data_IF_188268374390
#
_entry.id   IF_188268374390
#
_cell.length_a   1.000
_cell.length_b   1.000
_cell.length_c   1.000
_cell.angle_alpha   90.00
_cell.angle_beta   90.00
_cell.angle_gamma   90.00
#
_symmetry.space_group_name_H-M   'P 1'
#
loop_
_entity.id
_entity.type
_entity.pdbx_description
1 polymer ?
#
# COMPACT_ATOMS: atom_id res chain seq x y z
N UNK A 1 6.51 -33.79 40.78
CA UNK A 1 5.86 -33.10 40.27
C UNK A 1 5.93 -31.77 40.22
N UNK A 2 6.50 -31.44 39.32
CA UNK A 2 7.09 -29.71 39.26
C UNK A 2 5.83 -29.18 38.62
N UNK A 3 5.17 -28.26 39.81
CA UNK A 3 4.35 -27.54 40.17
C UNK A 3 4.87 -26.13 38.69
N UNK A 4 4.24 -26.65 37.68
CA UNK A 4 4.51 -25.54 36.42
C UNK A 4 3.75 -24.18 37.06
N UNK A 5 4.65 -23.24 37.37
CA UNK A 5 4.34 -21.56 37.68
C UNK A 5 3.65 -21.14 36.92
N UNK A 6 2.22 -20.56 37.03
CA UNK A 6 1.31 -19.62 36.17
C UNK A 6 2.54 -18.43 35.36
N UNK A 7 3.47 -18.09 35.70
CA UNK A 7 4.55 -17.59 34.86
C UNK A 7 4.93 -18.26 33.65
N UNK A 8 5.24 -19.50 34.05
CA UNK A 8 5.82 -20.07 32.63
C UNK A 8 4.21 -20.64 31.83
N UNK A 9 3.40 -20.87 32.15
CA UNK A 9 2.09 -20.86 31.24
C UNK A 9 1.26 -19.06 30.44
N UNK A 10 1.83 -18.48 31.11
CA UNK A 10 1.78 -17.28 30.29
C UNK A 10 3.28 -17.00 29.45
N UNK A 11 4.85 -17.24 29.88
CA UNK A 11 5.69 -17.33 29.06
C UNK A 11 4.90 -18.23 27.31
N UNK A 12 4.62 -19.08 27.85
CA UNK A 12 4.09 -20.38 26.89
C UNK A 12 3.13 -19.65 25.74
N UNK A 13 2.25 -19.12 26.49
CA UNK A 13 1.09 -18.29 25.49
C UNK A 13 1.53 -17.41 24.73
N UNK A 14 2.66 -16.42 25.43
CA UNK A 14 3.20 -15.44 24.85
C UNK A 14 4.17 -15.77 23.83
N UNK A 15 5.01 -16.66 23.87
CA UNK A 15 6.04 -17.06 22.98
C UNK A 15 4.77 -17.55 21.38
N UNK A 16 3.87 -18.58 21.48
CA UNK A 16 3.28 -19.05 20.96
C UNK A 16 2.11 -17.64 20.01
N UNK A 17 1.81 -16.72 20.82
CA UNK A 17 1.36 -15.81 19.70
C UNK A 17 2.51 -15.27 19.08
N UNK A 18 3.76 -14.99 19.44
CA UNK A 18 4.86 -14.19 18.43
C UNK A 18 5.38 -14.98 17.27
N UNK A 19 4.98 -15.97 17.57
CA UNK A 19 5.75 -17.30 16.43
C UNK A 19 4.20 -17.84 15.70
N UNK A 20 3.01 -17.21 16.06
CA UNK A 20 1.82 -16.78 15.19
C UNK A 20 2.33 -15.57 14.27
N UNK A 21 2.32 -14.40 15.24
CA UNK A 21 2.97 -13.16 14.57
C UNK A 21 3.94 -13.29 13.35
N UNK A 22 5.21 -14.24 13.76
CA UNK A 22 6.18 -13.97 12.55
C UNK A 22 5.89 -14.96 11.33
N UNK A 23 5.15 -15.79 11.58
CA UNK A 23 4.38 -16.88 10.62
C UNK A 23 3.43 -15.90 9.58
N UNK A 24 2.36 -15.05 10.25
CA UNK A 24 1.83 -13.87 9.63
C UNK A 24 2.29 -12.91 8.67
N UNK A 25 3.47 -12.79 9.53
CA UNK A 25 4.13 -11.32 8.87
C UNK A 25 4.61 -12.02 7.28
N UNK A 26 5.23 -13.12 7.67
CA UNK A 26 6.33 -13.95 6.96
C UNK A 26 5.05 -14.55 5.22
N UNK A 27 3.80 -14.58 5.67
CA UNK A 27 2.72 -15.06 4.29
C UNK A 27 1.79 -13.72 3.91
N UNK A 28 2.37 -12.70 5.14
CA UNK A 28 2.22 -11.19 3.88
C UNK A 28 3.24 -10.99 3.24
N UNK A 29 4.25 -10.91 3.50
CA UNK A 29 5.47 -10.18 2.68
C UNK A 29 5.97 -11.23 1.56
N UNK A 30 5.15 -12.35 1.76
CA UNK A 30 5.74 -13.58 0.03
C UNK A 30 4.23 -12.86 -0.29
N UNK A 31 3.02 -12.35 -0.10
CA UNK A 31 2.13 -11.75 -0.85
C UNK A 31 2.58 -10.29 -1.71
N UNK A 32 3.06 -9.58 -0.45
CA UNK A 32 3.62 -8.72 -1.26
C UNK A 32 4.69 -8.89 -2.07
N UNK A 33 5.61 -9.86 -1.88
CA UNK A 33 6.66 -10.17 -3.18
C UNK A 33 5.69 -10.92 -4.44
N UNK A 34 4.78 -11.63 -4.14
CA UNK A 34 4.24 -12.08 -5.02
C UNK A 34 3.60 -10.81 -6.28
N UNK A 35 2.94 -10.17 -5.35
CA UNK A 35 1.84 -8.81 -6.58
C UNK A 35 2.96 -7.92 -6.65
N UNK A 36 3.79 -7.50 -6.16
CA UNK A 36 5.26 -6.96 -6.73
C UNK A 36 5.83 -7.54 -7.93
N UNK A 37 6.11 -8.94 -7.85
CA UNK A 37 6.38 -9.24 -9.60
C UNK A 37 5.38 -9.17 -10.47
N UNK A 38 3.94 -9.21 -10.17
CA UNK A 38 3.18 -9.56 -11.17
C UNK A 38 2.57 -7.68 -11.72
N UNK A 39 2.87 -7.19 -10.71
CA UNK A 39 2.86 -5.51 -11.59
C UNK A 39 4.24 -5.02 -11.81
N UNK A 40 5.30 -5.73 -11.63
CA UNK A 40 6.64 -5.47 -12.08
C UNK A 40 6.74 -5.50 -13.43
N UNK A 41 5.75 -6.39 -14.01
CA UNK A 41 5.75 -6.97 -15.56
C UNK A 41 5.08 -6.25 -16.11
N UNK A 42 3.95 -5.25 -15.49
CA UNK A 42 3.10 -4.01 -16.15
C UNK A 42 3.56 -2.85 -15.01
N UNK A 43 4.93 -2.72 -15.15
CA UNK A 43 4.83 -1.25 -14.44
C UNK A 43 4.94 -0.57 -15.34
N UNK A 44 5.44 -0.41 -16.81
CA UNK A 44 5.51 0.62 -17.73
C UNK A 44 3.87 1.30 -17.96
N UNK A 45 3.25 0.28 -18.13
CA UNK A 45 1.36 0.48 -18.23
C UNK A 45 0.96 0.92 -16.87
N UNK A 46 1.43 0.56 -15.86
CA UNK A 46 1.07 1.39 -14.66
C UNK A 46 1.35 2.38 -14.18
N UNK A 47 2.60 2.91 -14.90
CA UNK A 47 3.33 4.60 -14.91
C UNK A 47 2.24 5.18 -15.81
N UNK A 48 1.94 4.74 -17.40
CA UNK A 48 1.11 5.89 -17.51
C UNK A 48 0.11 6.20 -17.19
N UNK A 49 -0.49 5.11 -16.30
CA UNK A 49 -1.80 5.25 -15.72
C UNK A 49 -1.49 6.39 -14.58
N UNK A 50 -0.65 6.19 -13.82
CA UNK A 50 -0.24 7.05 -12.84
C UNK A 50 0.26 8.32 -13.28
N UNK A 51 0.43 8.56 -14.10
CA UNK A 51 0.83 9.69 -14.75
C UNK A 51 0.06 10.85 -15.12
N UNK A 52 -1.16 10.11 -15.75
CA UNK A 52 -2.36 10.66 -16.17
C UNK A 52 -2.51 12.10 -15.14
N UNK A 53 -2.72 12.16 -13.95
CA UNK A 53 -3.86 13.01 -13.47
C UNK A 53 -2.87 14.05 -13.35
N UNK A 54 -1.79 13.79 -13.60
CA UNK A 54 -0.64 15.27 -13.37
C UNK A 54 -0.83 15.59 -14.58
N UNK A 55 -0.79 15.27 -15.73
CA UNK A 55 -0.48 15.57 -16.88
C UNK A 55 -1.68 16.40 -17.21
N UNK A 56 -2.76 16.45 -16.56
CA UNK A 56 -4.11 16.87 -17.11
C UNK A 56 -3.76 18.35 -16.33
N UNK A 57 -3.11 18.37 -15.44
CA UNK A 57 -3.37 19.55 -14.61
C UNK A 57 -2.03 20.54 -14.93
N UNK A 58 -0.96 20.26 -15.81
CA UNK A 58 0.23 20.62 -16.19
C UNK A 58 0.07 21.25 -17.52
N UNK A 59 0.46 22.36 -17.76
CA UNK A 59 0.43 23.62 -18.89
C UNK A 59 1.08 22.01 -20.42
N UNK A 60 0.33 22.09 -21.14
CA UNK A 60 0.35 21.15 -22.51
C UNK A 60 2.13 21.12 -22.67
N UNK A 61 2.43 19.81 -23.18
CA UNK A 61 3.91 20.33 -23.48
C UNK A 61 5.30 19.53 -22.39
N UNK A 62 4.45 19.68 -21.13
CA UNK A 62 5.24 19.58 -20.01
C UNK A 62 5.42 17.74 -19.88
N UNK A 63 7.11 17.49 -19.37
CA UNK A 63 7.44 16.14 -18.95
C UNK A 63 7.84 16.36 -17.93
N UNK A 64 7.54 15.27 -17.10
CA UNK A 64 8.66 14.29 -15.84
C UNK A 64 10.26 14.60 -16.14
N UNK A 65 10.45 15.17 -15.29
CA UNK A 65 12.57 15.50 -15.61
C UNK A 65 12.87 14.92 -14.30
N UNK A 66 14.03 13.93 -14.75
CA UNK A 66 15.00 13.32 -14.08
C UNK A 66 16.56 13.89 -13.58
N UNK A 67 16.93 13.93 -12.84
CA UNK A 67 18.22 14.37 -12.11
C UNK A 67 19.39 13.54 -12.21
N UNK A 68 18.97 12.34 -11.95
CA UNK A 68 19.78 11.34 -11.82
C UNK A 68 19.24 9.94 -12.87
N UNK A 69 20.52 9.48 -13.31
CA UNK A 69 20.13 8.03 -14.56
C UNK A 69 19.21 6.94 -13.26
N UNK A 70 19.45 6.95 -12.44
CA UNK A 70 18.70 5.90 -11.84
C UNK A 70 17.22 6.12 -11.57
N UNK A 71 16.71 7.74 -11.14
CA UNK A 71 15.91 7.53 -10.86
C UNK A 71 14.79 6.95 -11.67
N UNK A 72 14.65 6.59 -13.03
CA UNK A 72 13.60 6.01 -13.97
C UNK A 72 13.35 4.71 -13.55
N UNK A 73 14.34 3.83 -13.15
CA UNK A 73 14.29 2.47 -12.52
C UNK A 73 13.86 2.74 -11.47
N UNK A 74 14.09 3.59 -10.08
CA UNK A 74 13.51 3.39 -9.00
C UNK A 74 12.00 4.04 -9.15
N UNK A 75 11.71 4.64 -10.18
CA UNK A 75 10.45 4.66 -10.51
C UNK A 75 9.29 3.42 -10.72
N UNK A 76 9.45 2.68 -11.92
CA UNK A 76 9.02 1.46 -11.63
C UNK A 76 9.05 0.80 -10.47
N UNK A 77 10.43 0.46 -10.42
CA UNK A 77 10.32 -0.21 -8.86
C UNK A 77 9.39 0.40 -7.69
N UNK A 78 9.23 1.79 -7.31
CA UNK A 78 8.04 2.10 -6.70
C UNK A 78 6.57 2.03 -6.87
N UNK A 79 6.21 2.31 -8.03
CA UNK A 79 5.23 1.44 -8.94
C UNK A 79 5.06 0.02 -8.89
N UNK A 80 5.75 -0.89 -9.01
CA UNK A 80 5.26 -2.08 -9.03
C UNK A 80 5.40 -2.44 -7.63
N UNK A 81 5.81 -1.58 -6.51
CA UNK A 81 5.84 -2.08 -4.71
C UNK A 81 4.18 -1.56 -4.61
N UNK A 82 3.62 -0.31 -4.83
CA UNK A 82 2.34 0.43 -4.68
C UNK A 82 1.35 -0.65 -4.76
N UNK A 83 1.75 -1.02 -6.37
CA UNK A 83 0.54 -1.94 -7.04
C UNK A 83 0.87 -3.44 -6.44
N UNK A 84 1.78 -3.95 -5.99
CA UNK A 84 2.06 -4.82 -5.45
C UNK A 84 1.31 -5.04 -3.85
N UNK A 85 1.59 -3.79 -3.03
CA UNK A 85 0.18 -3.78 -2.16
C UNK A 85 -0.98 -3.88 -2.30
N UNK A 86 -1.57 -2.76 -3.19
CA UNK A 86 -2.54 -3.36 -3.69
C UNK A 86 -3.18 -4.26 -3.82
N UNK A 87 -2.51 -5.23 -4.83
CA UNK A 87 -2.81 -6.20 -5.03
C UNK A 87 -2.63 -7.51 -3.96
N UNK A 88 -1.90 -7.47 -3.36
CA UNK A 88 -1.85 -8.20 -1.64
C UNK A 88 -2.97 -8.01 -1.10
N UNK A 89 -3.66 -6.61 -0.70
CA UNK A 89 -3.89 -5.95 0.30
C UNK A 89 -5.18 -7.37 1.20
N UNK A 90 -5.89 -8.30 -0.25
CA UNK A 90 -6.94 -8.83 0.21
C UNK A 90 -5.57 -9.98 1.76
N UNK A 91 -4.65 -10.49 1.10
CA UNK A 91 -4.56 -11.65 1.24
C UNK A 91 -3.66 -11.02 2.98
N UNK A 92 -2.99 -9.67 3.03
CA UNK A 92 -2.76 -8.91 3.58
C UNK A 92 -3.69 -8.93 5.02
N UNK A 93 -4.58 -8.18 4.76
CA UNK A 93 -5.72 -8.08 5.56
C UNK A 93 -6.02 -9.23 6.01
N UNK A 94 -6.33 -10.54 5.28
CA UNK A 94 -6.59 -11.90 5.82
C UNK A 94 -5.76 -12.50 6.98
N UNK A 95 -4.41 -11.79 6.83
CA UNK A 95 -3.47 -12.53 8.08
C UNK A 95 -3.40 -12.01 9.73
N UNK A 96 -3.60 -10.16 9.03
CA UNK A 96 -4.29 -9.71 10.10
C UNK A 96 -5.06 -10.33 11.06
N UNK A 97 -6.17 -10.56 10.31
CA UNK A 97 -7.22 -10.69 10.73
C UNK A 97 -7.05 -12.16 11.27
N UNK A 98 -6.81 -13.58 10.74
CA UNK A 98 -6.14 -14.37 11.59
C UNK A 98 -5.31 -14.42 12.35
N UNK A 99 -4.69 -13.22 12.64
CA UNK A 99 -3.91 -13.19 14.19
C UNK A 99 -4.76 -12.22 15.26
N UNK A 100 -5.64 -11.94 14.82
CA UNK A 100 -6.53 -11.79 15.70
C UNK A 100 -7.61 -12.41 16.23
N UNK A 101 -8.02 -13.45 14.92
CA UNK A 101 -9.20 -14.59 14.91
C UNK A 101 -8.77 -15.34 16.68
N UNK A 102 -7.58 -16.02 17.17
CA UNK A 102 -7.92 -16.70 18.34
C UNK A 102 -8.57 -15.61 19.29
N UNK A 103 -8.18 -14.41 19.73
CA UNK A 103 -9.30 -14.13 20.44
C UNK A 103 -10.59 -13.96 20.39
N UNK A 104 -11.38 -14.57 19.26
CA UNK A 104 -12.67 -13.95 19.05
C UNK A 104 -13.45 -15.44 19.41
N UNK A 105 -14.34 -15.67 19.72
CA UNK A 105 -15.74 -16.44 20.15
C UNK A 105 -15.73 -16.91 18.45
N UNK A 106 -16.05 -18.70 18.66
CA UNK A 106 -16.39 -19.52 17.81
C UNK A 106 -17.59 -19.12 16.88
N UNK A 107 -18.59 -18.43 17.17
CA UNK A 107 -19.87 -17.64 16.75
C UNK A 107 -19.26 -16.58 15.57
N UNK A 108 -18.46 -15.50 16.16
CA UNK A 108 -18.11 -14.40 15.48
C UNK A 108 -16.89 -14.57 14.64
N UNK A 109 -15.88 -15.92 14.53
CA UNK A 109 -15.30 -16.29 13.29
C UNK A 109 -15.55 -16.20 11.96
N UNK A 110 -16.63 -16.80 11.98
CA UNK A 110 -17.76 -16.35 10.50
C UNK A 110 -17.66 -15.17 10.03
N UNK A 111 -17.72 -13.99 10.89
CA UNK A 111 -17.96 -12.87 10.02
C UNK A 111 -15.87 -12.28 9.64
N UNK A 112 -15.13 -12.89 9.83
CA UNK A 112 -14.12 -12.36 9.41
C UNK A 112 -13.65 -12.57 8.45
N UNK A 113 -14.27 -13.69 7.07
CA UNK A 113 -14.14 -13.23 5.98
C UNK A 113 -15.46 -12.89 4.80
N UNK A 114 -16.36 -12.09 5.64
CA UNK A 114 -17.44 -10.35 5.04
C UNK A 114 -16.26 -9.35 5.58
N UNK A 115 -15.70 -9.40 6.65
CA UNK A 115 -14.90 -8.12 6.99
C UNK A 115 -13.93 -7.92 6.09
N UNK A 116 -13.08 -9.00 5.78
CA UNK A 116 -11.69 -9.16 5.07
C UNK A 116 -12.14 -8.78 3.89
N UNK A 117 -13.17 -8.82 3.01
CA UNK A 117 -13.73 -8.43 1.93
C UNK A 117 -14.15 -6.75 1.72
N UNK A 118 -14.52 -6.60 3.15
CA UNK A 118 -14.92 -5.32 3.06
C UNK A 118 -13.78 -4.41 3.41
N UNK A 119 -13.15 -4.94 4.14
CA UNK A 119 -11.81 -3.63 4.29
C UNK A 119 -11.14 -3.96 3.02
N UNK A 120 -10.50 -4.97 2.36
CA UNK A 120 -9.31 -4.73 1.16
C UNK A 120 -10.80 -3.94 0.24
N UNK A 121 -12.05 -3.62 0.22
CA UNK A 121 -12.63 -3.17 -1.05
C UNK A 121 -12.53 -2.03 -0.44
N UNK A 122 -12.54 -1.70 0.96
CA UNK A 122 -12.34 0.23 1.18
C UNK A 122 -11.42 0.58 1.16
N UNK A 123 -10.08 -0.34 0.91
CA UNK A 123 -8.83 -0.09 0.91
C UNK A 123 -8.50 0.38 -0.39
N UNK A 124 -8.83 -0.59 -1.28
CA UNK A 124 -9.19 -0.05 -2.93
C UNK A 124 -9.44 0.70 -3.19
N UNK A 125 -11.11 0.89 -2.84
CA UNK A 125 -11.60 2.38 -3.36
C UNK A 125 -10.82 3.29 -2.38
N UNK A 126 -10.53 3.89 -1.50
CA UNK A 126 -9.86 4.70 -0.89
C UNK A 126 -8.62 5.06 -2.12
N UNK A 127 -7.72 3.97 -2.09
CA UNK A 127 -6.57 3.95 -3.08
C UNK A 127 -7.10 4.93 -4.61
N UNK A 128 -7.94 4.19 -4.75
CA UNK A 128 -8.94 4.87 -5.70
C UNK A 128 -9.17 6.38 -6.17
N UNK A 129 -9.66 6.78 -4.98
CA UNK A 129 -10.20 8.24 -4.30
C UNK A 129 -9.16 8.85 -4.67
N UNK A 130 -8.44 8.23 -3.71
CA UNK A 130 -6.81 8.99 -3.93
C UNK A 130 -6.34 9.37 -5.27
N UNK A 131 -6.44 8.34 -6.19
CA UNK A 131 -5.63 8.42 -7.01
C UNK A 131 -6.84 9.57 -8.51
N UNK A 132 -8.16 9.43 -8.25
CA UNK A 132 -8.85 10.02 -9.43
C UNK A 132 -9.42 11.82 -8.79
N UNK A 133 -9.26 11.70 -6.79
CA UNK A 133 -9.87 13.06 -6.49
C UNK A 133 -8.93 13.68 -5.71
N UNK A 134 -8.28 13.06 -4.88
CA UNK A 134 -7.51 13.76 -3.64
C UNK A 134 -6.16 14.14 -4.06
N UNK A 135 -5.24 13.51 -5.26
CA UNK A 135 -4.50 13.90 -6.18
C UNK A 135 -4.37 14.90 -7.08
N UNK A 136 -5.14 14.98 -7.93
CA UNK A 136 -5.58 16.06 -8.57
C UNK A 136 -5.78 17.21 -8.20
N UNK A 137 -6.53 17.00 -7.43
CA UNK A 137 -6.84 18.15 -6.63
C UNK A 137 -5.66 19.36 -5.90
N UNK A 138 -4.65 18.26 -5.26
CA UNK A 138 -3.86 18.72 -4.61
C UNK A 138 -2.51 19.33 -5.16
N UNK A 139 -2.29 18.48 -6.49
CA UNK A 139 -1.54 18.71 -7.54
C UNK A 139 -1.66 20.20 -8.32
N UNK A 140 -3.37 20.52 -8.54
CA UNK A 140 -4.08 21.44 -8.95
C UNK A 140 -3.69 22.85 -8.09
N UNK A 141 -4.17 22.47 -6.78
CA UNK A 141 -3.34 23.61 -5.69
C UNK A 141 -1.96 24.37 -6.05
N UNK A 142 -1.02 23.28 -5.45
CA UNK A 142 0.31 23.58 -5.82
C UNK A 142 1.05 23.97 -7.33
N UNK A 143 0.28 23.70 -8.20
CA UNK A 143 0.35 24.45 -9.50
C UNK A 143 0.07 25.75 -9.38
N UNK A 144 -1.06 26.13 -8.87
CA UNK A 144 -1.58 27.35 -8.79
C UNK A 144 -1.12 28.04 -7.87
N UNK A 145 -0.36 27.82 -7.04
CA UNK A 145 0.38 28.41 -6.13
C UNK A 145 1.86 28.60 -6.62
N UNK A 146 2.64 27.87 -7.54
CA UNK A 146 3.36 28.09 -8.11
C UNK A 146 3.23 28.86 -9.79
N UNK A 147 1.92 29.56 -9.85
CA UNK A 147 2.37 30.31 -11.02
C UNK A 147 2.92 31.56 -11.51
N UNK A 148 3.66 32.05 -10.39
CA UNK A 148 4.54 32.68 -11.12
C UNK A 148 6.25 32.16 -11.43
N UNK A 149 5.92 30.73 -11.39
CA UNK A 149 7.30 30.15 -11.98
C UNK A 149 7.25 28.97 -12.66
N UNK A 150 8.17 28.59 -13.54
CA UNK A 150 8.49 27.68 -14.08
C UNK A 150 8.31 25.91 -13.54
N UNK A 151 7.00 25.34 -13.64
CA UNK A 151 7.42 24.08 -12.74
C UNK A 151 8.22 23.18 -13.40
N UNK A 152 9.22 22.59 -12.62
CA UNK A 152 10.22 21.65 -13.04
C UNK A 152 10.04 20.34 -11.98
N UNK A 153 8.98 19.19 -12.62
CA UNK A 153 8.12 18.41 -11.59
C UNK A 153 9.51 17.38 -12.07
N UNK A 154 10.01 16.79 -10.31
CA UNK A 154 10.62 15.78 -10.66
C UNK A 154 10.06 14.55 -10.42
N UNK A 155 10.66 13.44 -10.90
CA UNK A 155 9.81 12.02 -10.93
C UNK A 155 9.64 11.89 -9.77
N UNK A 156 10.94 11.94 -8.63
CA UNK A 156 10.58 10.90 -7.49
C UNK A 156 9.73 12.28 -6.39
N UNK A 157 9.73 13.14 -6.37
CA UNK A 157 8.88 14.35 -5.80
C UNK A 157 7.12 14.12 -6.30
N UNK A 158 7.52 13.42 -7.65
CA UNK A 158 5.88 13.34 -8.22
C UNK A 158 5.61 12.25 -7.26
N UNK A 159 5.74 10.65 -7.49
CA UNK A 159 5.98 9.56 -6.83
C UNK A 159 5.56 9.48 -5.33
N UNK A 160 6.66 10.41 -4.64
CA UNK A 160 6.67 10.41 -2.99
C UNK A 160 5.28 11.09 -3.03
N UNK A 161 4.83 12.23 -3.30
CA UNK A 161 3.06 12.55 -3.02
C UNK A 161 1.75 11.43 -3.51
N UNK A 162 1.93 10.99 -4.84
CA UNK A 162 1.38 9.98 -4.83
C UNK A 162 1.33 9.01 -4.40
N UNK A 163 2.22 8.42 -4.15
CA UNK A 163 2.39 7.09 -2.89
C UNK A 163 1.75 7.38 -1.83
N UNK A 164 1.70 8.24 -0.91
CA UNK A 164 1.74 8.99 0.25
C UNK A 164 0.22 9.27 0.21
N UNK A 165 -0.51 9.60 -1.02
CA UNK A 165 -1.52 10.04 -0.55
C UNK A 165 -2.70 8.71 -1.23
N UNK A 166 -2.18 7.72 -2.26
CA UNK A 166 -3.01 6.31 -2.64
C UNK A 166 -3.26 5.77 -1.34
N UNK A 167 -1.65 5.55 -0.74
CA UNK A 167 -1.75 4.58 0.81
C UNK A 167 -1.93 5.13 1.75
N UNK A 168 -2.50 6.64 1.77
CA UNK A 168 -2.64 7.04 3.45
C UNK A 168 -4.04 7.08 3.04
N UNK A 169 -5.10 7.36 1.63
CA UNK A 169 -6.71 7.15 1.88
C UNK A 169 -6.66 5.85 1.67
N UNK A 170 -5.81 4.99 1.24
CA UNK A 170 -6.62 3.55 1.26
C UNK A 170 -6.11 2.80 2.91
N UNK A 171 -5.70 3.66 3.75
CA UNK A 171 -5.95 2.88 5.19
C UNK A 171 -7.09 3.20 6.01
#
# INVERSE_FOLDING_TARGET
>A
MTETTDEDLQRMTFLEHLEELRKRLFYSAIAIAAGFFLAWWKAADLFRIAQRPILEVLPAGTKLAYTNLTEPFMLYLNIALIAGIFLASPVILLQVWLFVAPGLYRHEKKWVLPFVFFSAASFCAGGWFGYEVAFPMVAKFLVTMGADFTPVLKIDDYLAILSKILLGMGL
#
